data_IF_691730415811
#
_entry.id   IF_691730415811
#
_cell.length_a   1.000
_cell.length_b   1.000
_cell.length_c   1.000
_cell.angle_alpha   90.00
_cell.angle_beta   90.00
_cell.angle_gamma   90.00
#
_symmetry.space_group_name_H-M   'P 1'
#
loop_
_entity.id
_entity.type
_entity.pdbx_description
1 polymer ?
#
# COMPACT_ATOMS: atom_id res chain seq x y z
N UNK A 1 -11.30 4.86 9.83
CA UNK A 1 -10.55 3.83 10.31
C UNK A 1 -8.81 4.04 10.81
N UNK A 2 -8.14 5.11 9.93
CA UNK A 2 -7.28 5.94 10.46
C UNK A 2 -6.90 6.07 12.32
N UNK A 3 -8.01 7.32 12.16
CA UNK A 3 -8.38 7.87 13.49
C UNK A 3 -8.40 7.05 14.73
N UNK A 4 -8.83 5.47 14.54
CA UNK A 4 -9.00 4.71 15.24
C UNK A 4 -8.12 4.04 15.73
N UNK A 5 -7.25 3.71 14.22
CA UNK A 5 -5.58 2.77 15.28
C UNK A 5 -4.99 3.49 15.52
N UNK A 6 -4.88 4.78 15.23
CA UNK A 6 -3.65 6.10 16.04
C UNK A 6 -4.41 5.78 17.38
N UNK A 7 -5.02 5.70 18.04
CA UNK A 7 -5.88 5.37 19.79
C UNK A 7 -5.25 4.42 20.39
N UNK A 8 -4.62 3.51 19.47
CA UNK A 8 -4.15 2.34 19.98
C UNK A 8 -2.86 2.07 20.47
N UNK A 9 -2.04 2.18 21.51
CA UNK A 9 -0.86 2.39 21.60
C UNK A 9 0.05 1.32 20.87
N UNK A 10 1.10 1.82 20.42
CA UNK A 10 1.78 1.48 19.63
C UNK A 10 1.73 1.32 17.90
N UNK A 11 0.36 1.96 17.62
CA UNK A 11 0.48 1.74 15.82
C UNK A 11 0.15 3.68 15.40
N UNK A 12 0.74 3.68 14.54
CA UNK A 12 0.83 5.08 13.81
C UNK A 12 0.20 4.67 12.71
N UNK A 13 -0.93 5.53 12.47
CA UNK A 13 -1.42 4.83 10.92
C UNK A 13 -1.62 6.90 10.14
N UNK A 14 -1.36 6.67 8.80
CA UNK A 14 -1.09 7.75 8.02
C UNK A 14 -1.37 7.73 6.07
N UNK A 15 -1.84 8.22 5.93
CA UNK A 15 -1.84 8.13 4.41
C UNK A 15 -2.32 6.60 3.83
N UNK A 16 -2.90 5.68 4.77
CA UNK A 16 -3.52 4.33 4.41
C UNK A 16 -2.59 3.03 4.90
N UNK A 17 -0.93 3.76 5.41
CA UNK A 17 -0.16 3.04 5.69
C UNK A 17 -0.47 2.88 7.71
N UNK A 18 -0.04 1.63 7.79
CA UNK A 18 0.32 1.60 9.86
C UNK A 18 1.55 0.97 10.04
N UNK A 19 1.95 1.76 10.65
CA UNK A 19 3.71 1.29 11.44
C UNK A 19 2.93 1.07 12.58
N UNK A 20 3.51 -0.30 13.40
CA UNK A 20 3.91 -0.73 14.45
C UNK A 20 5.62 -0.92 15.17
N UNK A 21 5.72 0.25 16.02
CA UNK A 21 6.19 0.46 17.33
C UNK A 21 7.42 -0.77 17.54
N UNK A 22 8.93 -0.55 16.88
CA UNK A 22 9.01 -1.78 16.75
C UNK A 22 9.58 -2.52 16.21
N UNK A 23 8.27 -2.55 14.84
CA UNK A 23 8.17 -3.86 13.81
C UNK A 23 8.00 -3.12 12.75
N UNK A 24 7.60 -1.46 12.64
CA UNK A 24 7.92 -0.73 11.08
C UNK A 24 6.44 -0.52 10.51
N UNK A 25 6.35 -0.90 8.82
CA UNK A 25 5.33 -0.97 8.53
C UNK A 25 4.67 -2.62 8.31
N UNK A 26 3.30 -2.47 8.74
CA UNK A 26 2.67 -3.82 9.21
C UNK A 26 1.45 -3.97 7.65
N UNK A 27 1.53 -4.91 7.37
CA UNK A 27 0.74 -5.51 6.31
C UNK A 27 -0.84 -5.93 7.51
N UNK A 28 -2.00 -5.36 6.49
CA UNK A 28 -3.28 -5.01 7.01
C UNK A 28 -3.94 -5.93 6.45
N UNK A 29 -4.86 -6.78 7.13
CA UNK A 29 -5.75 -7.41 6.87
C UNK A 29 -7.56 -7.56 7.26
N UNK A 30 -8.12 -7.53 6.52
CA UNK A 30 -9.18 -6.42 6.89
C UNK A 30 -10.37 -8.02 6.86
N UNK A 31 -11.31 -8.48 7.77
CA UNK A 31 -11.78 -9.95 7.76
C UNK A 31 -10.63 -11.05 7.39
N UNK A 32 -10.03 -11.32 6.88
CA UNK A 32 -8.75 -11.98 6.79
C UNK A 32 -8.42 -11.87 5.40
N UNK A 33 -9.17 -11.06 4.68
CA UNK A 33 -7.99 -10.45 3.48
C UNK A 33 -7.31 -9.41 3.44
N UNK A 34 -6.15 -9.78 2.91
CA UNK A 34 -5.07 -8.50 2.54
C UNK A 34 -5.29 -7.62 2.09
N UNK A 35 -5.73 -6.17 2.56
CA UNK A 35 -5.49 -4.83 2.09
C UNK A 35 -4.70 -4.58 0.74
N UNK A 36 -5.40 -4.50 -0.31
CA UNK A 36 -4.73 -4.27 -1.33
C UNK A 36 -4.83 -2.44 -1.76
N UNK A 37 -6.03 -2.26 -1.45
CA UNK A 37 -5.49 -0.75 -1.94
C UNK A 37 -6.01 -0.14 0.02
N UNK A 38 -4.84 1.27 0.32
CA UNK A 38 -4.77 2.28 1.46
C UNK A 38 -5.98 2.97 1.49
N UNK A 39 -6.69 3.07 0.48
CA UNK A 39 -8.14 4.26 0.57
C UNK A 39 -8.89 3.02 1.45
N UNK A 40 -9.15 1.81 1.08
CA UNK A 40 -10.19 1.12 2.18
C UNK A 40 -9.98 1.64 4.05
N UNK A 41 -8.89 2.06 4.66
CA UNK A 41 -8.78 2.25 5.58
C UNK A 41 -9.57 3.70 5.45
N UNK A 42 -9.49 4.35 4.66
CA UNK A 42 -10.29 5.95 4.65
C UNK A 42 -11.36 6.03 5.11
N UNK A 43 -12.04 4.49 4.01
CA UNK A 43 -13.54 4.61 4.02
C UNK A 43 -14.03 3.84 4.97
N UNK A 44 -13.01 2.68 5.94
CA UNK A 44 -13.84 2.12 7.12
C UNK A 44 -14.08 3.34 8.34
N UNK A 45 -14.96 3.54 8.55
CA UNK A 45 -15.80 3.84 10.16
C UNK A 45 -15.14 3.16 11.29
N UNK A 46 -14.35 4.10 11.95
CA UNK A 46 -14.32 3.78 13.45
C UNK A 46 -15.88 2.69 13.78
N UNK A 47 -16.77 2.96 13.80
CA UNK A 47 -17.82 2.37 14.66
C UNK A 47 -18.09 1.40 13.53
N UNK A 48 -17.78 0.58 12.51
CA UNK A 48 -17.35 -0.37 11.98
C UNK A 48 -16.63 -1.38 12.01
N UNK A 49 -15.89 -0.97 13.52
CA UNK A 49 -14.64 -2.35 13.86
C UNK A 49 -15.33 -2.84 14.96
N UNK A 50 -15.17 -3.92 15.08
CA UNK A 50 -15.53 -4.70 16.25
C UNK A 50 -14.12 -4.99 16.91
N UNK A 51 -12.97 -5.01 16.52
CA UNK A 51 -11.73 -5.11 17.50
C UNK A 51 -10.46 -5.40 15.96
N UNK A 52 -9.14 -5.20 16.60
CA UNK A 52 -7.97 -4.62 15.70
C UNK A 52 -7.32 -5.88 16.82
N UNK A 53 -6.30 -6.71 16.24
CA UNK A 53 -5.29 -7.43 16.54
C UNK A 53 -3.92 -7.06 15.80
N UNK A 54 -3.03 -7.07 16.38
CA UNK A 54 -1.91 -6.36 16.17
C UNK A 54 -0.65 -8.22 16.56
N UNK A 55 -0.18 -7.96 15.80
CA UNK A 55 0.67 -9.17 15.48
C UNK A 55 2.74 -8.87 15.00
N UNK A 56 2.88 -8.89 16.16
CA UNK A 56 4.30 -7.85 15.94
C UNK A 56 5.53 -9.48 15.32
N UNK A 57 5.33 -10.48 15.81
CA UNK A 57 5.86 -11.34 14.91
C UNK A 57 4.43 -12.66 14.48
N UNK A 58 4.62 -12.10 12.96
CA UNK A 58 2.87 -12.93 12.46
C UNK A 58 3.49 -14.34 11.87
N UNK A 59 5.36 -14.82 12.25
CA UNK A 59 5.09 -15.72 11.62
C UNK A 59 5.17 -16.84 10.51
N UNK A 60 5.06 -18.00 9.84
CA UNK A 60 5.61 -18.28 8.90
C UNK A 60 4.42 -18.56 7.85
N UNK A 61 3.04 -18.46 8.74
CA UNK A 61 1.69 -17.82 7.80
C UNK A 61 2.31 -16.76 6.96
N UNK A 62 2.98 -15.97 6.85
CA UNK A 62 3.15 -14.88 6.26
C UNK A 62 4.52 -14.73 5.56
N UNK A 63 4.38 -13.57 4.64
CA UNK A 63 5.66 -13.65 3.68
C UNK A 63 7.09 -13.35 4.68
N UNK A 64 7.94 -13.76 3.99
CA UNK A 64 8.99 -13.38 4.80
C UNK A 64 9.99 -11.90 5.32
N UNK A 65 8.90 -11.18 4.35
CA UNK A 65 9.21 -9.73 4.10
C UNK A 65 8.48 -8.63 5.25
N UNK A 66 7.41 -9.90 5.81
CA UNK A 66 6.38 -9.12 6.74
C UNK A 66 6.83 -8.91 8.04
N UNK A 67 7.09 -7.85 8.78
CA UNK A 67 7.90 -7.45 10.03
C UNK A 67 6.37 -7.50 11.06
N UNK A 68 5.15 -6.83 10.56
CA UNK A 68 4.17 -7.11 11.39
C UNK A 68 2.63 -6.79 10.56
N UNK A 69 2.18 -7.58 11.09
CA UNK A 69 0.23 -7.70 10.23
C UNK A 69 -0.81 -6.84 11.48
N UNK A 70 -1.67 -6.33 11.09
CA UNK A 70 -3.01 -5.91 11.86
C UNK A 70 -3.69 -6.35 11.35
N UNK A 71 -4.52 -7.02 11.83
CA UNK A 71 -6.05 -8.21 11.51
C UNK A 71 -7.21 -6.72 12.02
N UNK A 72 -7.97 -6.37 11.19
CA UNK A 72 -8.81 -5.82 11.43
C UNK A 72 -10.63 -6.48 11.21
N UNK A 73 -11.29 -6.53 12.70
CA UNK A 73 -11.89 -7.22 12.32
C UNK A 73 -13.68 -6.44 12.11
N UNK A 74 -14.40 -6.26 11.27
CA UNK A 74 -15.65 -5.50 11.48
C UNK A 74 -16.56 -6.13 12.13
N UNK A 75 -17.45 -5.49 12.26
CA UNK A 75 -19.28 -5.39 13.00
C UNK A 75 -19.65 -5.99 12.12
N UNK A 76 -19.91 -7.47 12.38
CA UNK A 76 -20.87 -8.16 11.81
C UNK A 76 -22.61 -7.02 11.53
N UNK A 77 -23.29 -6.70 10.55
CA UNK A 77 -24.67 -6.36 10.52
C UNK A 77 -25.60 -7.76 11.41
N UNK A 78 -26.28 -7.17 12.16
CA UNK A 78 -27.22 -7.89 13.04
C UNK A 78 -28.61 -7.79 12.55
N UNK A 79 -28.95 -8.85 12.15
CA UNK A 79 -31.24 -9.07 11.40
C UNK A 79 -31.02 -9.61 10.14
N UNK A 80 -32.14 -9.32 9.82
CA UNK A 80 -32.71 -9.62 8.04
C UNK A 80 -33.18 -8.01 8.10
N UNK A 81 -32.78 -8.40 6.49
CA UNK A 81 -33.60 -6.90 5.95
C UNK A 81 -32.80 -6.03 4.91
N UNK A 82 -33.01 -5.13 4.77
CA UNK A 82 -32.51 -3.90 4.16
C UNK A 82 -31.77 -3.26 5.07
N UNK A 83 -30.91 -2.36 4.87
CA UNK A 83 -30.17 -1.25 5.96
C UNK A 83 -29.23 -0.28 5.11
N UNK A 84 -29.26 1.20 5.19
CA UNK A 84 -28.44 1.81 4.74
C UNK A 84 -27.83 2.71 5.90
N UNK A 85 -26.78 3.57 5.51
CA UNK A 85 -26.43 4.94 6.10
C UNK A 85 -25.75 5.43 4.95
N UNK A 86 -25.96 6.73 5.45
CA UNK A 86 -25.00 8.05 4.61
C UNK A 86 -24.23 8.87 5.45
N UNK A 87 -22.90 8.90 4.93
CA UNK A 87 -21.98 9.83 5.52
C UNK A 87 -22.02 11.03 4.83
N UNK A 88 -22.31 12.30 5.08
CA UNK A 88 -21.90 13.68 4.52
C UNK A 88 -21.38 14.48 5.53
N UNK A 89 -19.81 14.81 4.56
CA UNK A 89 -18.61 16.14 5.03
C UNK A 89 -18.60 17.38 4.47
N UNK A 90 -18.97 17.84 4.81
CA UNK A 90 -18.52 19.30 3.89
C UNK A 90 -17.45 20.03 5.55
N UNK A 91 -15.82 20.68 4.66
CA UNK A 91 -15.47 21.52 5.28
C UNK A 91 -14.58 22.57 4.52
N UNK A 92 -13.76 23.44 5.24
CA UNK A 92 -13.20 24.24 4.33
C UNK A 92 -11.83 24.62 5.25
N UNK A 93 -10.85 24.30 4.17
CA UNK A 93 -9.23 24.41 4.99
C UNK A 93 -8.80 25.55 4.22
N UNK A 94 -8.34 25.29 2.61
CA UNK A 94 -7.94 25.90 1.65
C UNK A 94 -9.06 26.47 1.06
N UNK A 95 -10.03 25.89 0.32
CA UNK A 95 -11.33 25.78 -0.51
C UNK A 95 -12.36 24.81 0.35
N UNK A 96 -13.40 24.56 0.07
CA UNK A 96 -14.53 23.84 0.08
C UNK A 96 -13.67 22.36 -0.48
N UNK A 97 -14.18 21.78 0.71
CA UNK A 97 -14.20 20.33 0.57
C UNK A 97 -15.05 19.38 0.94
N UNK A 98 -15.25 18.08 -0.11
CA UNK A 98 -16.52 17.58 0.19
C UNK A 98 -16.45 16.48 -0.36
N UNK A 99 -17.26 15.59 0.84
CA UNK A 99 -17.29 14.17 0.57
C UNK A 99 -18.80 13.51 1.16
N UNK A 100 -19.04 12.62 0.37
CA UNK A 100 -20.00 11.68 0.39
C UNK A 100 -19.92 10.01 0.40
N UNK A 101 -20.81 9.53 1.56
CA UNK A 101 -20.36 8.03 1.31
C UNK A 101 -22.00 7.74 1.79
N UNK A 102 -21.87 6.87 0.92
CA UNK A 102 -23.19 5.85 0.87
C UNK A 102 -23.25 4.40 0.72
N UNK A 103 -23.56 3.66 1.88
CA UNK A 103 -23.41 2.55 2.42
C UNK A 103 -24.77 1.39 2.70
N UNK A 104 -24.90 0.60 1.80
CA UNK A 104 -26.19 -0.42 1.53
C UNK A 104 -25.46 -1.75 1.93
N UNK A 105 -26.91 -2.26 2.73
CA UNK A 105 -26.62 -3.32 3.12
C UNK A 105 -27.93 -4.57 2.64
N UNK A 106 -27.67 -5.49 2.57
CA UNK A 106 -29.22 -6.57 2.22
C UNK A 106 -28.71 -8.16 2.33
N UNK A 107 -30.03 -8.24 3.97
CA UNK A 107 -29.40 -9.98 4.81
C UNK A 107 -30.76 -10.22 4.55
N UNK A 108 -30.92 -11.59 4.43
CA UNK A 108 -31.94 -12.76 4.12
C UNK A 108 -31.15 -14.52 4.49
N UNK A 109 -30.98 -14.63 5.61
CA UNK A 109 -31.00 -16.13 5.66
C UNK A 109 -29.54 -16.28 5.37
N UNK A 110 -28.47 -17.15 5.16
CA UNK A 110 -27.25 -17.13 4.56
C UNK A 110 -27.07 -16.18 3.98
N UNK A 111 -27.68 -15.17 2.69
CA UNK A 111 -27.48 -14.54 1.77
C UNK A 111 -26.93 -13.02 2.59
N UNK A 112 -25.65 -12.49 2.21
CA UNK A 112 -25.45 -11.13 2.71
C UNK A 112 -24.97 -10.31 1.04
N UNK A 113 -25.55 -8.78 1.04
CA UNK A 113 -25.17 -8.16 0.02
C UNK A 113 -24.61 -7.43 0.98
N UNK A 114 -23.61 -6.23 0.62
CA UNK A 114 -22.96 -5.03 0.80
C UNK A 114 -22.89 -4.29 -0.21
N UNK A 115 -22.84 -2.97 -0.66
CA UNK A 115 -22.26 -1.85 -1.02
C UNK A 115 -21.77 -0.70 -0.89
N UNK A 116 -20.66 0.10 -1.35
CA UNK A 116 -20.88 1.46 -1.07
C UNK A 116 -20.24 1.86 -2.19
N UNK A 117 -21.02 3.35 -1.94
CA UNK A 117 -20.61 4.50 -3.30
C UNK A 117 -19.65 5.78 -2.28
N UNK A 118 -18.96 5.97 -2.96
CA UNK A 118 -17.86 6.99 -2.65
C UNK A 118 -17.34 8.06 -3.61
N UNK A 119 -17.88 9.47 -2.89
CA UNK A 119 -17.11 10.45 -3.72
C UNK A 119 -16.22 11.19 -2.66
N UNK A 120 -15.80 12.15 -3.05
CA UNK A 120 -14.67 12.98 -2.38
C UNK A 120 -13.81 14.23 -3.69
N UNK A 121 -14.16 15.44 -2.89
CA UNK A 121 -13.84 16.54 -4.03
C UNK A 121 -12.85 17.23 -2.80
N UNK A 122 -11.48 17.53 -2.82
CA UNK A 122 -10.47 18.07 -2.00
C UNK A 122 -9.49 19.02 -2.37
N UNK A 123 -9.63 20.26 -1.49
CA UNK A 123 -8.75 20.94 -1.92
C UNK A 123 -7.60 21.80 -0.94
N UNK A 124 -6.63 21.42 -0.76
CA UNK A 124 -5.49 22.09 0.41
C UNK A 124 -4.45 22.27 -0.54
N UNK A 125 -3.69 23.39 0.40
CA UNK A 125 -2.38 24.01 -0.48
C UNK A 125 -1.22 23.41 0.85
N UNK A 126 -0.14 23.28 0.06
CA UNK A 126 1.09 22.67 1.33
C UNK A 126 2.20 23.59 1.05
N UNK A 127 2.38 24.62 1.91
CA UNK A 127 3.99 25.48 1.59
C UNK A 127 4.83 24.82 2.44
N UNK A 128 6.19 24.75 2.11
CA UNK A 128 7.30 24.26 2.09
C UNK A 128 8.27 25.26 1.92
N UNK A 129 9.63 25.52 3.04
CA UNK A 129 10.70 26.26 2.65
C UNK A 129 11.94 25.36 3.15
N UNK A 130 12.96 25.38 2.18
CA UNK A 130 14.10 24.08 2.17
C UNK A 130 15.14 24.65 1.66
N UNK A 131 16.01 24.46 2.50
CA UNK A 131 17.62 24.83 2.53
C UNK A 131 18.38 23.81 2.55
N UNK A 132 19.10 23.61 1.23
CA UNK A 132 19.66 22.52 1.44
C UNK A 132 21.55 23.48 0.64
N UNK A 133 22.17 22.24 1.89
CA UNK A 133 23.89 22.50 1.45
C UNK A 133 24.30 21.73 1.10
N UNK A 134 25.41 21.50 0.05
CA UNK A 134 26.63 20.56 -0.50
C UNK A 134 27.63 21.27 -0.35
N UNK A 135 28.35 20.28 0.53
CA UNK A 135 29.43 20.79 1.20
C UNK A 135 30.76 19.71 -0.33
N UNK A 136 31.29 20.70 -0.91
CA UNK A 136 32.40 20.29 -2.09
C UNK A 136 34.01 21.48 -1.63
N UNK A 137 34.32 21.58 -2.79
CA UNK A 137 35.21 22.50 -2.46
C UNK A 137 35.33 23.69 -2.49
N UNK A 138 33.78 24.17 -2.54
CA UNK A 138 33.03 24.89 -2.06
C UNK A 138 32.04 24.57 -1.30
N UNK A 139 30.76 26.02 -0.79
CA UNK A 139 29.76 25.41 -0.14
C UNK A 139 28.62 25.86 -0.93
N UNK A 140 28.00 25.15 -1.78
CA UNK A 140 26.67 25.53 -2.07
C UNK A 140 25.50 25.42 -1.26
N UNK A 141 24.64 26.71 -1.17
CA UNK A 141 23.31 26.44 -0.49
C UNK A 141 21.89 27.02 -1.00
N UNK A 142 20.94 25.91 -1.44
CA UNK A 142 19.87 26.33 -2.21
C UNK A 142 18.89 26.27 -1.28
N UNK A 143 18.52 28.31 -1.28
CA UNK A 143 16.70 28.10 -0.51
C UNK A 143 16.41 28.19 -1.35
N UNK A 144 14.78 27.47 -1.48
CA UNK A 144 13.62 27.37 -2.04
C UNK A 144 12.57 27.09 -1.50
N UNK A 145 11.53 28.57 -1.80
CA UNK A 145 9.98 28.35 -1.01
C UNK A 145 9.11 27.97 -2.30
N UNK A 146 8.21 27.53 -2.15
CA UNK A 146 7.93 26.41 -2.85
C UNK A 146 6.13 26.60 -1.99
N UNK A 147 5.36 26.54 -2.78
CA UNK A 147 3.47 26.69 -2.61
C UNK A 147 3.01 25.91 -3.65
N UNK A 148 2.53 24.88 -3.15
CA UNK A 148 1.83 23.81 -3.75
C UNK A 148 -0.06 23.68 -3.63
N UNK A 149 -0.70 24.65 -4.54
CA UNK A 149 -1.98 23.81 -4.08
C UNK A 149 -2.52 22.55 -5.05
N UNK A 150 -3.36 21.65 -4.21
CA UNK A 150 -3.95 20.56 -4.80
C UNK A 150 -5.14 20.69 -4.97
N UNK A 151 -5.62 20.00 -5.80
CA UNK A 151 -7.14 19.59 -6.26
C UNK A 151 -7.31 18.16 -6.64
N UNK A 152 -8.24 17.39 -5.79
CA UNK A 152 -8.08 16.17 -5.42
C UNK A 152 -9.50 15.60 -5.87
N UNK A 153 -9.73 14.66 -6.54
CA UNK A 153 -11.04 14.09 -7.06
C UNK A 153 -10.78 12.64 -7.27
N UNK A 154 -11.86 11.99 -6.26
CA UNK A 154 -12.10 10.57 -5.82
C UNK A 154 -13.84 9.91 -6.12
N UNK A 155 -13.58 9.30 -7.05
CA UNK A 155 -14.64 7.99 -6.93
C UNK A 155 -14.40 6.58 -6.30
N UNK A 156 -15.10 6.14 -6.01
CA UNK A 156 -14.87 4.66 -5.39
C UNK A 156 -16.28 4.00 -5.38
N UNK A 157 -16.58 2.82 -5.49
CA UNK A 157 -17.85 2.03 -5.59
C UNK A 157 -16.95 0.24 -5.18
N UNK A 158 -17.83 -0.20 -4.13
CA UNK A 158 -17.28 -1.65 -3.91
C UNK A 158 -18.66 -2.55 -3.85
N UNK A 159 -18.93 -3.38 -4.40
CA UNK A 159 -20.39 -4.59 -3.90
C UNK A 159 -19.44 -5.93 -3.05
N UNK A 160 -19.66 -6.44 -2.61
CA UNK A 160 -19.59 -7.30 -1.41
C UNK A 160 -21.33 -8.81 -1.76
N UNK A 161 -20.75 -9.83 -2.04
CA UNK A 161 -21.89 -11.12 -1.57
C UNK A 161 -21.25 -11.52 -1.02
N UNK A 162 -22.15 -12.19 -0.39
CA UNK A 162 -21.28 -13.82 1.06
C UNK A 162 -22.76 -14.50 1.03
N UNK A 163 -21.81 -15.94 0.79
CA UNK A 163 -23.06 -16.80 1.05
C UNK A 163 -22.56 -17.88 2.22
N UNK A 164 -23.26 -17.76 3.63
CA UNK A 164 -23.09 -18.81 4.66
C UNK A 164 -24.04 -20.10 4.47
N UNK A 165 -23.15 -21.06 3.73
CA UNK A 165 -24.28 -22.47 3.32
C UNK A 165 -24.69 -23.15 5.02
N UNK A 166 -23.64 -23.05 6.24
CA UNK A 166 -24.41 -23.63 7.45
C UNK A 166 -23.08 -22.94 8.11
N UNK A 167 -23.42 -23.17 9.39
CA UNK A 167 -22.17 -22.59 10.24
C UNK A 167 -20.68 -22.73 9.92
N UNK A 168 -20.61 -23.82 9.35
CA UNK A 168 -19.05 -24.25 9.42
C UNK A 168 -18.66 -23.83 8.23
N UNK A 169 -19.65 -23.41 6.94
CA UNK A 169 -19.15 -22.82 5.43
C UNK A 169 -19.91 -21.44 4.62
N UNK A 170 -18.59 -20.48 4.72
CA UNK A 170 -18.87 -19.53 4.39
C UNK A 170 -18.06 -19.19 2.94
N UNK A 171 -18.54 -18.66 1.70
CA UNK A 171 -17.70 -18.05 0.55
C UNK A 171 -18.49 -16.45 0.37
N UNK A 172 -17.35 -15.75 -0.02
CA UNK A 172 -17.57 -14.64 -0.74
C UNK A 172 -16.71 -14.13 -1.79
N UNK A 173 -17.75 -12.69 -2.29
CA UNK A 173 -16.79 -12.15 -3.22
C UNK A 173 -17.53 -10.87 -3.39
N UNK A 174 -15.92 -9.71 -3.40
CA UNK A 174 -15.96 -8.99 -3.55
C UNK A 174 -15.19 -7.97 -4.62
N UNK A 175 -16.04 -6.59 -5.07
CA UNK A 175 -15.16 -6.26 -6.32
C UNK A 175 -15.72 -4.28 -5.46
N UNK A 176 -13.95 -4.13 -5.58
CA UNK A 176 -13.79 -2.74 -5.35
C UNK A 176 -13.44 -1.92 -6.61
N UNK A 177 -13.99 -1.08 -6.80
CA UNK A 177 -13.31 0.24 -7.95
C UNK A 177 -13.04 0.89 -7.34
N UNK A 178 -12.27 1.89 -8.10
CA UNK A 178 -11.59 3.14 -7.31
C UNK A 178 -10.95 4.11 -8.91
N UNK A 179 -11.32 5.47 -8.63
CA UNK A 179 -11.01 6.30 -9.50
C UNK A 179 -10.38 7.44 -9.15
N UNK A 180 -9.00 7.96 -9.21
CA UNK A 180 -8.78 9.72 -9.52
C UNK A 180 -9.45 10.29 -10.40
N UNK A 181 -10.71 10.71 -10.65
CA UNK A 181 -10.70 11.60 -12.55
C UNK A 181 -9.88 12.37 -12.01
N UNK A 182 -9.28 12.98 -11.55
CA UNK A 182 -8.28 14.39 -11.41
C UNK A 182 -7.21 14.48 -9.98
N UNK A 183 -6.30 14.19 -10.24
CA UNK A 183 -5.82 14.74 -8.71
C UNK A 183 -4.30 15.76 -9.46
N UNK A 184 -5.08 17.26 -9.56
CA UNK A 184 -4.45 18.62 -10.01
C UNK A 184 -3.11 18.68 -8.92
N UNK A 185 -2.23 19.00 -9.51
CA UNK A 185 -1.28 20.10 -8.49
C UNK A 185 -0.59 20.74 -9.28
N UNK A 186 -0.10 21.92 -8.69
CA UNK A 186 0.36 22.85 -9.39
C UNK A 186 1.70 23.70 -8.35
N UNK A 187 2.69 23.64 -8.63
CA UNK A 187 4.03 24.02 -8.15
C UNK A 187 4.28 25.58 -8.01
N UNK A 188 4.12 26.25 -7.68
CA UNK A 188 4.99 27.41 -7.39
C UNK A 188 6.49 27.05 -6.57
N UNK A 189 7.38 27.21 -7.01
CA UNK A 189 8.88 27.11 -6.56
C UNK A 189 9.66 28.23 -7.07
N UNK A 190 9.88 29.42 -5.94
CA UNK A 190 11.24 29.85 -6.15
C UNK A 190 12.86 29.71 -5.37
N UNK A 191 13.64 29.48 -5.96
CA UNK A 191 14.80 29.47 -5.45
C UNK A 191 15.82 30.04 -6.22
N UNK A 192 17.05 30.07 -4.88
CA UNK A 192 18.03 30.86 -5.24
C UNK A 192 19.47 30.16 -4.42
N UNK A 193 20.28 29.87 -5.35
CA UNK A 193 21.40 29.54 -5.28
C UNK A 193 22.76 29.96 -4.91
N UNK A 194 23.74 30.08 -3.83
CA UNK A 194 24.62 30.66 -3.02
C UNK A 194 25.23 30.07 -3.51
N UNK A 195 26.73 30.34 -3.70
CA UNK A 195 28.23 29.85 -3.31
C UNK A 195 29.28 30.57 -2.85
N UNK A 196 29.55 29.91 -1.90
CA UNK A 196 30.39 30.52 -0.58
C UNK A 196 29.88 31.84 0.02
N UNK A 197 28.11 31.81 -0.07
CA UNK A 197 27.28 33.11 0.18
C UNK A 197 27.85 34.10 -0.78
N UNK A 198 27.71 33.82 -1.95
CA UNK A 198 27.37 34.90 -2.78
C UNK A 198 26.28 34.04 -3.61
N UNK A 199 25.48 34.82 -4.11
CA UNK A 199 24.53 34.69 -5.55
C UNK A 199 24.85 34.30 -6.66
N UNK A 200 24.79 33.08 -7.11
CA UNK A 200 25.15 32.61 -8.51
C UNK A 200 23.73 32.53 -9.17
N UNK A 201 22.62 32.21 -8.70
CA UNK A 201 21.92 32.00 -9.65
C UNK A 201 20.09 32.16 -8.69
N UNK A 202 19.63 32.68 -9.32
CA UNK A 202 17.94 32.84 -9.20
C UNK A 202 16.90 31.89 -10.26
N UNK A 203 15.98 30.94 -9.34
CA UNK A 203 15.16 30.28 -10.62
C UNK A 203 13.76 30.36 -9.88
N UNK A 204 12.80 29.83 -10.94
CA UNK A 204 11.45 30.27 -10.86
C UNK A 204 11.17 28.63 -11.59
N UNK A 205 10.20 28.09 -11.10
CA UNK A 205 9.80 26.80 -11.86
C UNK A 205 8.10 26.61 -11.50
N UNK A 206 7.84 26.37 -12.12
CA UNK A 206 6.23 26.12 -11.88
C UNK A 206 5.78 24.49 -12.76
N UNK A 207 6.10 23.92 -12.43
CA UNK A 207 5.67 22.42 -12.65
C UNK A 207 3.86 22.49 -12.40
N UNK A 208 3.09 21.95 -13.42
CA UNK A 208 1.86 21.92 -13.10
C UNK A 208 1.63 20.24 -13.95
N UNK A 209 0.47 19.49 -13.14
CA UNK A 209 0.09 18.45 -13.60
C UNK A 209 -1.48 17.96 -13.30
N UNK A 210 -2.25 16.55 -14.10
CA UNK A 210 -3.32 16.44 -13.92
C UNK A 210 -3.17 15.18 -13.63
N UNK A 211 -3.40 14.41 -12.59
CA UNK A 211 -3.14 12.60 -12.55
C UNK A 211 -4.41 12.24 -12.57
N UNK A 212 -4.46 11.01 -13.63
CA UNK A 212 -5.47 10.39 -13.49
C UNK A 212 -5.04 8.65 -12.94
N UNK A 213 -5.95 8.19 -12.08
CA UNK A 213 -5.45 6.66 -11.34
C UNK A 213 -6.81 5.88 -11.94
N UNK A 214 -6.84 4.84 -12.36
CA UNK A 214 -8.25 3.41 -11.95
C UNK A 214 -7.57 2.60 -11.60
N UNK A 215 -8.62 2.33 -10.58
CA UNK A 215 -8.05 0.46 -9.84
C UNK A 215 -9.08 -0.14 -9.97
N UNK A 216 -9.14 -1.55 -10.04
CA UNK A 216 -9.83 -2.63 -9.93
C UNK A 216 -9.59 -3.74 -9.27
N UNK A 217 -10.20 -3.92 -8.02
CA UNK A 217 -10.00 -5.04 -7.24
C UNK A 217 -10.90 -6.25 -7.52
N UNK A 218 -11.00 -7.60 -7.18
CA UNK A 218 -11.36 -8.39 -6.81
C UNK A 218 -11.02 -9.13 -6.01
N UNK A 219 -11.65 -9.83 -4.83
CA UNK A 219 -11.60 -10.51 -3.95
C UNK A 219 -12.32 -11.88 -3.98
N UNK A 220 -12.02 -13.19 -4.07
CA UNK A 220 -12.95 -14.19 -3.89
C UNK A 220 -12.47 -15.08 -2.77
N UNK A 221 -13.29 -15.11 -1.91
CA UNK A 221 -12.85 -16.34 -0.38
C UNK A 221 -13.84 -17.64 -0.15
N UNK A 222 -13.17 -18.34 0.78
CA UNK A 222 -14.03 -19.99 1.00
C UNK A 222 -13.40 -19.78 2.34
N UNK A 223 -14.17 -20.07 3.00
CA UNK A 223 -13.82 -20.78 4.79
C UNK A 223 -14.47 -21.17 4.98
N UNK A 224 -14.01 -22.53 6.03
CA UNK A 224 -15.05 -24.03 5.94
C UNK A 224 -14.38 -24.72 6.87
N UNK A 225 -15.10 -25.68 7.69
CA UNK A 225 -14.63 -26.73 8.18
C UNK A 225 -14.98 -28.29 7.45
N UNK A 226 -14.00 -28.89 7.09
CA UNK A 226 -13.96 -30.05 6.17
C UNK A 226 -13.81 -31.19 7.31
N UNK A 227 -14.01 -31.92 7.97
CA UNK A 227 -13.91 -32.65 9.07
C UNK A 227 -13.25 -31.90 10.35
N UNK A 228 -12.12 -32.02 10.55
CA UNK A 228 -11.33 -31.68 11.94
C UNK A 228 -10.18 -30.71 11.04
N UNK A 229 -9.91 -30.47 9.80
CA UNK A 229 -9.54 -29.39 8.99
C UNK A 229 -10.25 -28.02 8.72
N UNK A 230 -9.97 -26.58 9.65
CA UNK A 230 -10.20 -25.34 8.82
C UNK A 230 -9.45 -24.97 7.84
N UNK A 231 -10.22 -24.75 6.53
CA UNK A 231 -9.74 -24.36 5.16
C UNK A 231 -10.35 -22.80 5.53
N UNK A 232 -9.06 -22.07 4.80
CA UNK A 232 -8.72 -20.64 4.15
C UNK A 232 -8.37 -20.58 2.83
N UNK A 233 -8.87 -20.37 2.01
CA UNK A 233 -8.71 -20.08 0.80
C UNK A 233 -9.43 -18.60 0.55
N UNK A 234 -8.11 -17.52 -0.15
CA UNK A 234 -8.46 -16.72 -0.89
C UNK A 234 -7.66 -15.95 -1.92
N UNK A 235 -8.39 -15.83 -3.18
CA UNK A 235 -8.31 -15.42 -4.26
C UNK A 235 -8.27 -13.35 -4.37
N UNK A 236 -7.29 -13.61 -4.69
CA UNK A 236 -6.99 -12.00 -5.24
C UNK A 236 -7.02 -11.59 -6.78
N UNK A 237 -7.43 -10.34 -7.37
CA UNK A 237 -7.02 -9.90 -8.59
C UNK A 237 -7.07 -8.51 -8.93
N UNK A 238 -5.59 -7.61 -9.21
CA UNK A 238 -6.14 -6.16 -9.09
C UNK A 238 -5.29 -5.70 -10.62
N UNK A 239 -6.23 -4.77 -10.87
CA UNK A 239 -5.93 -3.70 -12.23
C UNK A 239 -5.51 -2.41 -11.62
N UNK A 240 -4.55 -2.02 -12.30
CA UNK A 240 -4.63 -0.64 -12.36
C UNK A 240 -3.96 0.40 -13.02
N UNK A 241 -4.11 1.32 -13.86
CA UNK A 241 -3.56 2.19 -14.55
C UNK A 241 -3.54 3.66 -13.91
N UNK A 242 -1.67 4.90 -13.99
CA UNK A 242 -2.10 6.10 -14.11
C UNK A 242 -1.76 6.76 -15.18
N UNK A 243 -1.90 7.73 -15.30
CA UNK A 243 -1.32 8.64 -16.62
C UNK A 243 -1.24 9.80 -15.56
N UNK A 244 0.16 10.75 -15.94
CA UNK A 244 0.59 12.00 -15.09
C UNK A 244 1.12 12.42 -15.67
N UNK A 245 0.50 13.34 -16.57
CA UNK A 245 1.27 14.65 -17.78
C UNK A 245 1.63 15.30 -16.65
N UNK A 246 3.32 15.74 -17.10
CA UNK A 246 3.32 17.22 -16.05
C UNK A 246 4.02 17.71 -17.04
N UNK A 247 3.94 19.39 -17.10
CA UNK A 247 4.20 20.88 -18.02
C UNK A 247 5.10 21.51 -17.30
N UNK A 248 6.33 21.80 -16.82
CA UNK A 248 7.03 22.68 -15.95
C UNK A 248 7.65 23.94 -16.93
N UNK A 249 7.64 25.15 -16.35
CA UNK A 249 7.87 26.22 -17.10
C UNK A 249 9.32 26.81 -15.81
N UNK A 250 10.37 26.88 -16.72
CA UNK A 250 11.69 26.94 -16.07
C UNK A 250 12.16 28.23 -16.34
N UNK A 251 12.36 29.37 -15.42
CA UNK A 251 12.88 30.71 -15.70
C UNK A 251 13.99 31.05 -14.79
N UNK A 252 15.46 30.70 -15.39
CA UNK A 252 16.66 30.64 -14.92
C UNK A 252 17.64 31.67 -14.95
N UNK A 253 17.98 33.11 -14.04
CA UNK A 253 18.83 34.28 -14.02
C UNK A 253 20.15 33.30 -13.28
N UNK A 254 20.96 33.59 -13.98
CA UNK A 254 22.52 33.75 -13.79
C UNK A 254 22.99 35.01 -13.01
N UNK A 255 24.04 35.04 -12.34
CA UNK A 255 24.74 36.38 -12.00
C UNK A 255 25.39 37.21 -12.51
N UNK A 256 25.53 36.65 -13.66
CA UNK A 256 25.87 37.55 -15.35
C UNK A 256 24.50 37.99 -15.90
N UNK A 257 23.84 37.75 -15.60
CA UNK A 257 22.52 38.49 -15.94
C UNK A 257 22.16 37.46 -17.36
N UNK A 258 22.71 36.60 -17.81
CA UNK A 258 22.35 35.53 -18.79
C UNK A 258 20.96 35.06 -18.06
N UNK A 259 19.78 35.29 -18.89
CA UNK A 259 18.41 34.57 -18.47
C UNK A 259 17.69 33.74 -19.55
N UNK A 260 17.75 31.89 -19.16
CA UNK A 260 17.11 30.97 -19.72
C UNK A 260 15.49 30.32 -19.20
N UNK A 261 14.71 30.80 -20.41
CA UNK A 261 13.03 29.89 -20.35
C UNK A 261 13.33 28.99 -20.91
N UNK A 262 12.84 27.64 -20.18
CA UNK A 262 12.76 26.13 -20.58
C UNK A 262 11.19 25.70 -20.44
N UNK A 263 10.53 25.39 -21.33
CA UNK A 263 9.46 24.55 -20.94
C UNK A 263 9.71 23.09 -21.21
N UNK A 264 9.21 21.99 -20.19
CA UNK A 264 9.40 20.91 -20.04
C UNK A 264 8.38 20.18 -20.12
N UNK A 265 7.81 18.98 -21.27
CA UNK A 265 6.34 18.43 -21.15
C UNK A 265 7.71 16.27 -20.50
N UNK A 266 6.61 16.26 -19.46
CA UNK A 266 6.69 14.79 -19.63
C UNK A 266 5.57 13.90 -19.19
N UNK A 267 5.51 12.76 -19.76
CA UNK A 267 4.90 11.76 -19.41
C UNK A 267 5.07 10.63 -18.49
N UNK A 268 3.96 10.46 -17.48
CA UNK A 268 4.41 9.41 -16.48
C UNK A 268 3.16 8.08 -16.76
N UNK A 269 3.25 7.07 -17.15
CA UNK A 269 2.18 6.09 -17.42
C UNK A 269 2.64 4.68 -16.36
N UNK A 270 1.90 4.13 -15.64
CA UNK A 270 2.08 3.28 -14.88
C UNK A 270 1.00 2.33 -14.85
N UNK A 271 1.18 1.03 -15.07
CA UNK A 271 0.17 -0.16 -15.69
C UNK A 271 0.88 -1.04 -14.53
N UNK A 272 -0.38 -1.59 -13.47
CA UNK A 272 -0.24 -2.61 -12.34
C UNK A 272 -0.73 -3.79 -13.35
N UNK A 273 -0.45 -4.95 -12.41
CA UNK A 273 -1.20 -6.17 -12.44
C UNK A 273 -0.80 -7.19 -11.39
N UNK A 274 -2.01 -7.70 -10.61
CA UNK A 274 -1.79 -8.72 -9.54
C UNK A 274 -2.79 -10.23 -9.63
N UNK A 275 -2.04 -11.37 -8.85
CA UNK A 275 -3.27 -12.09 -8.97
C UNK A 275 -2.71 -13.24 -7.61
N UNK A 276 -3.32 -13.38 -6.92
CA UNK A 276 -2.67 -14.10 -6.11
C UNK A 276 -3.69 -15.18 -5.57
N UNK A 277 -3.14 -16.26 -5.40
CA UNK A 277 -4.26 -17.31 -4.66
C UNK A 277 -3.28 -18.12 -3.18
N UNK A 278 -4.02 -17.76 -2.22
CA UNK A 278 -3.39 -18.56 -0.84
C UNK A 278 -4.65 -19.44 -0.53
N UNK A 279 -3.75 -20.48 0.20
CA UNK A 279 -4.81 -21.48 0.98
C UNK A 279 -3.56 -21.78 1.96
N UNK A 280 -4.56 -22.11 3.51
CA UNK A 280 -4.38 -21.99 4.70
C UNK A 280 -5.53 -23.13 5.42
N UNK A 281 -4.65 -24.08 5.77
CA UNK A 281 -5.69 -25.54 6.23
C UNK A 281 -4.46 -26.09 7.63
N UNK A 282 -5.91 -25.98 9.08
CA UNK A 282 -5.56 -25.74 10.75
C UNK A 282 -5.87 -27.30 10.93
N UNK A 283 -5.54 -27.61 11.63
CA UNK A 283 -6.07 -29.22 12.54
C UNK A 283 -5.26 -28.85 13.43
N UNK A 284 -6.13 -29.29 14.27
CA UNK A 284 -5.79 -30.03 15.67
C UNK A 284 -4.97 -31.22 15.81
N UNK A 285 -3.76 -31.19 16.44
CA UNK A 285 -3.30 -31.87 16.60
C UNK A 285 -2.14 -31.74 17.78
N UNK A 286 -2.24 -33.25 18.50
CA UNK A 286 -1.46 -33.29 19.66
C UNK A 286 -1.73 -32.28 20.90
N UNK A 287 -2.93 -31.79 21.28
CA UNK A 287 -3.14 -30.68 22.11
C UNK A 287 -2.78 -29.50 21.72
N UNK A 288 -2.44 -29.19 20.54
CA UNK A 288 -2.09 -28.16 19.67
C UNK A 288 -2.59 -27.54 18.01
N UNK A 289 -2.30 -26.96 17.86
CA UNK A 289 -3.24 -26.42 16.55
C UNK A 289 -1.37 -26.70 15.67
N UNK A 290 -1.96 -27.46 14.16
CA UNK A 290 -1.17 -27.85 13.04
C UNK A 290 -2.09 -27.16 11.69
N UNK A 291 -0.45 -25.96 11.37
CA UNK A 291 -1.23 -24.95 10.24
C UNK A 291 -0.02 -25.73 8.82
N UNK A 292 -0.71 -25.83 7.82
CA UNK A 292 -0.27 -26.06 6.16
C UNK A 292 -0.59 -25.02 5.43
N UNK A 293 0.49 -24.36 4.45
CA UNK A 293 -0.39 -23.32 3.62
C UNK A 293 0.58 -23.43 2.12
N UNK A 294 -0.36 -23.02 1.27
CA UNK A 294 0.63 -22.42 0.03
C UNK A 294 -0.03 -21.44 -0.45
N UNK A 295 1.33 -20.36 -1.11
CA UNK A 295 0.93 -18.94 -1.78
C UNK A 295 1.06 -19.27 -2.99
N UNK A 296 0.66 -18.81 -3.83
CA UNK A 296 1.09 -18.15 -5.72
C UNK A 296 0.46 -16.87 -5.65
N UNK A 297 1.71 -15.82 -5.89
CA UNK A 297 1.54 -14.67 -6.56
C UNK A 297 1.96 -14.31 -7.85
N UNK A 298 0.66 -13.86 -9.18
CA UNK A 298 2.16 -13.47 -10.06
C UNK A 298 1.66 -11.41 -9.87
N UNK A 299 2.76 -10.53 -10.21
CA UNK A 299 2.65 -9.14 -10.69
C UNK A 299 3.43 -9.19 -11.99
N UNK A 300 2.95 -8.09 -12.84
CA UNK A 300 3.39 -7.48 -13.75
C UNK A 300 3.29 -5.79 -13.34
N UNK A 301 4.61 -5.04 -13.77
CA UNK A 301 4.38 -3.62 -13.32
C UNK A 301 5.14 -3.12 -14.61
N UNK A 302 4.63 -2.16 -14.87
CA UNK A 302 5.06 -0.96 -16.28
C UNK A 302 5.17 -0.20 -15.71
N UNK A 303 6.19 0.80 -16.07
CA UNK A 303 6.52 1.92 -15.98
C UNK A 303 7.08 2.49 -17.14
N UNK A 304 6.47 3.41 -17.58
CA UNK A 304 6.84 4.23 -18.54
C UNK A 304 7.34 5.69 -18.46
N UNK A 305 7.61 6.18 -18.90
CA UNK A 305 8.39 7.69 -18.69
C UNK A 305 9.04 8.21 -20.31
N UNK A 306 8.27 9.37 -20.93
CA UNK A 306 8.42 10.13 -22.06
C UNK A 306 8.94 11.74 -21.21
N UNK A 307 9.98 12.39 -22.25
CA UNK A 307 9.88 13.84 -22.60
C UNK A 307 10.26 14.27 -23.60
N UNK A 308 9.58 14.73 -24.20
CA UNK A 308 9.15 15.40 -25.13
C UNK A 308 10.59 16.25 -25.91
N UNK A 309 11.11 16.92 -24.77
CA UNK A 309 12.42 18.01 -25.17
C UNK A 309 13.92 17.24 -24.74
N UNK A 310 13.86 16.20 -24.98
CA UNK A 310 14.73 14.79 -24.81
C UNK A 310 15.97 15.29 -23.47
N UNK A 311 15.42 16.15 -22.63
CA UNK A 311 16.17 16.72 -21.38
C UNK A 311 16.84 15.38 -20.75
N UNK A 312 16.32 14.25 -20.31
CA UNK A 312 16.63 13.35 -19.61
C UNK A 312 16.26 11.92 -20.99
N UNK A 313 16.79 10.71 -20.87
CA UNK A 313 16.30 9.90 -21.77
C UNK A 313 14.49 9.36 -21.00
N UNK A 314 14.17 9.11 -22.18
CA UNK A 314 12.53 8.33 -22.12
C UNK A 314 13.20 6.58 -21.08
N UNK A 315 12.18 5.94 -20.76
CA UNK A 315 12.37 4.92 -20.05
C UNK A 315 11.02 4.01 -20.21
N UNK A 316 10.87 2.98 -20.67
CA UNK A 316 10.39 1.42 -20.40
C UNK A 316 10.35 0.94 -19.72
N UNK A 317 10.08 0.27 -18.63
CA UNK A 317 10.19 -0.40 -17.80
C UNK A 317 9.49 -1.11 -17.16
N UNK A 318 9.70 -2.78 -17.58
CA UNK A 318 8.28 -3.71 -16.84
C UNK A 318 9.07 -4.92 -16.05
N UNK A 319 8.22 -4.94 -14.88
CA UNK A 319 9.12 -6.48 -14.25
C UNK A 319 7.88 -6.65 -14.01
N UNK A 320 8.24 -8.49 -13.99
CA UNK A 320 7.25 -9.39 -13.95
C UNK A 320 7.53 -10.46 -12.75
N UNK A 321 6.87 -10.70 -11.78
CA UNK A 321 7.27 -11.72 -10.38
C UNK A 321 6.27 -12.99 -10.72
N UNK A 322 6.73 -14.18 -10.42
CA UNK A 322 6.12 -15.14 -10.20
C UNK A 322 6.54 -15.53 -8.68
N UNK A 323 5.72 -15.80 -7.63
CA UNK A 323 5.98 -16.02 -6.28
C UNK A 323 5.51 -17.28 -5.98
N UNK A 324 6.32 -18.44 -5.68
CA UNK A 324 5.48 -19.99 -4.89
C UNK A 324 6.02 -19.70 -3.42
N UNK A 325 4.86 -19.67 -2.19
CA UNK A 325 5.75 -19.97 -1.12
C UNK A 325 4.81 -21.41 -0.72
N UNK A 326 5.38 -22.10 0.67
CA UNK A 326 4.29 -23.03 0.94
C UNK A 326 5.25 -23.02 2.79
N UNK A 327 4.63 -23.02 3.58
CA UNK A 327 4.87 -23.11 4.77
C UNK A 327 4.42 -24.35 5.76
N UNK A 328 4.69 -24.41 6.75
CA UNK A 328 4.09 -25.05 8.04
C UNK A 328 4.38 -25.14 9.42
N UNK A 329 3.42 -24.96 10.54
CA UNK A 329 3.41 -24.19 11.33
C UNK A 329 2.64 -25.61 12.56
N UNK A 330 3.53 -25.16 13.93
CA UNK A 330 3.04 -26.20 14.83
C UNK A 330 3.27 -25.28 16.23
N UNK A 331 1.88 -24.85 16.96
CA UNK A 331 1.33 -24.12 17.85
C UNK A 331 0.63 -24.89 19.21
N UNK A 332 1.62 -25.05 20.39
CA UNK A 332 1.09 -25.86 21.43
C UNK A 332 1.38 -25.08 22.99
N UNK A 333 0.07 -25.04 23.48
CA UNK A 333 0.56 -24.59 24.94
C UNK A 333 1.02 -25.60 26.11
N UNK A 334 1.90 -25.47 26.79
CA UNK A 334 2.23 -25.91 27.85
C UNK A 334 1.97 -25.60 29.28
N UNK A 335 1.06 -25.56 29.68
CA UNK A 335 0.59 -24.69 30.80
C UNK A 335 -0.02 -23.82 30.68
N UNK A 336 1.19 -22.67 31.12
CA UNK A 336 1.00 -21.09 30.55
C UNK A 336 2.35 -20.28 29.53
N UNK A 337 3.17 -21.68 29.08
CA UNK A 337 3.94 -21.52 28.33
C UNK A 337 3.32 -21.57 27.01
N UNK A 338 3.06 -20.60 26.03
CA UNK A 338 3.22 -20.40 24.53
C UNK A 338 4.10 -21.26 23.66
N UNK A 339 4.57 -22.21 23.08
CA UNK A 339 5.36 -21.99 22.21
C UNK A 339 4.71 -22.49 20.82
N UNK A 340 5.38 -22.12 19.70
CA UNK A 340 5.32 -21.90 18.50
C UNK A 340 6.64 -21.97 17.66
N UNK A 341 6.66 -22.91 16.37
CA UNK A 341 7.71 -23.31 15.27
C UNK A 341 6.78 -23.06 14.24
N UNK A 342 7.65 -22.77 13.05
CA UNK A 342 7.42 -22.94 11.75
C UNK A 342 8.57 -22.66 10.47
N UNK A 343 8.10 -23.42 9.72
CA UNK A 343 9.37 -23.10 8.29
C UNK A 343 8.25 -22.73 7.67
N UNK A 344 9.32 -21.61 6.43
CA UNK A 344 8.60 -21.55 5.25
C UNK A 344 9.34 -21.46 4.15
N UNK A 345 9.01 -21.82 3.08
CA UNK A 345 9.94 -21.88 2.15
C UNK A 345 9.22 -20.52 0.65
N UNK A 346 10.20 -19.88 0.75
CA UNK A 346 9.51 -19.11 -0.98
C UNK A 346 10.51 -19.49 -2.33
N UNK A 347 10.06 -19.60 -3.77
CA UNK A 347 10.46 -19.34 -4.22
C UNK A 347 9.90 -17.65 -5.07
N UNK A 348 10.88 -17.27 -5.83
CA UNK A 348 10.32 -15.85 -6.74
C UNK A 348 11.01 -15.91 -7.36
N UNK A 349 10.34 -15.91 -8.58
CA UNK A 349 11.33 -15.54 -9.98
C UNK A 349 10.79 -14.04 -10.70
N UNK A 350 11.71 -13.50 -10.60
CA UNK A 350 11.82 -11.71 -10.94
C UNK A 350 12.23 -11.36 -12.71
N UNK A 351 12.05 -11.38 -13.45
CA UNK A 351 12.19 -10.71 -14.65
C UNK A 351 12.17 -9.06 -15.06
N UNK A 352 13.62 -8.60 -14.86
CA UNK A 352 13.23 -7.81 -15.12
C UNK A 352 13.28 -6.91 -17.14
N UNK A 353 13.12 -6.08 -17.73
CA UNK A 353 12.12 -5.54 -19.04
C UNK A 353 12.79 -4.30 -19.26
N UNK A 354 13.96 -3.97 -19.77
CA UNK A 354 14.03 -2.27 -20.51
C UNK A 354 13.37 -2.21 -21.59
N UNK A 355 12.51 -1.45 -22.56
CA UNK A 355 12.36 -1.77 -23.85
C UNK A 355 11.93 -2.98 -24.43
N UNK A 356 11.02 -3.68 -23.85
CA UNK A 356 10.76 -4.74 -24.46
C UNK A 356 11.70 -5.63 -24.04
N UNK A 357 13.18 -5.22 -23.75
CA UNK A 357 14.26 -6.38 -23.73
C UNK A 357 14.22 -6.79 -22.21
N UNK A 358 14.51 -8.57 -22.22
CA UNK A 358 14.84 -8.94 -21.12
C UNK A 358 16.10 -8.95 -20.57
N UNK A 359 16.40 -8.04 -19.33
CA UNK A 359 17.89 -7.39 -18.76
C UNK A 359 18.40 -8.71 -17.51
N UNK A 360 19.37 -9.73 -17.94
CA UNK A 360 19.89 -10.35 -17.05
C UNK A 360 20.19 -10.11 -15.81
N UNK A 361 21.22 -9.04 -15.91
CA UNK A 361 21.74 -8.39 -14.57
C UNK A 361 20.77 -7.87 -13.49
N UNK A 362 19.62 -7.53 -13.81
CA UNK A 362 18.24 -6.97 -13.35
C UNK A 362 17.09 -7.90 -12.41
N UNK A 363 17.20 -9.47 -13.29
CA UNK A 363 16.61 -10.32 -13.70
C UNK A 363 17.36 -11.44 -12.07
N UNK A 364 16.24 -11.68 -11.50
CA UNK A 364 16.53 -12.89 -9.88
C UNK A 364 15.83 -13.52 -9.98
N UNK A 365 16.49 -14.68 -9.28
CA UNK A 365 15.54 -16.04 -8.47
C UNK A 365 16.54 -16.22 -7.07
N UNK A 366 15.52 -16.27 -6.51
CA UNK A 366 15.36 -16.97 -5.08
C UNK A 366 14.32 -17.83 -4.67
N UNK A 367 15.87 -18.46 -4.03
CA UNK A 367 14.96 -19.90 -2.79
C UNK A 367 15.77 -19.55 -1.59
N UNK A 368 14.84 -19.72 -0.80
CA UNK A 368 14.92 -19.38 0.84
C UNK A 368 14.03 -20.35 1.31
N UNK A 369 14.81 -20.28 2.91
CA UNK A 369 13.75 -21.29 4.08
C UNK A 369 14.08 -20.21 4.73
N UNK A 370 12.81 -20.29 5.63
CA UNK A 370 13.08 -18.90 6.76
C UNK A 370 12.18 -20.28 7.76
N UNK A 371 13.26 -20.48 8.70
CA UNK A 371 12.35 -20.72 9.84
C UNK A 371 12.19 -19.80 10.90
N UNK A 372 11.00 -20.25 11.98
CA UNK A 372 10.06 -18.71 13.22
C UNK A 372 10.24 -19.86 14.18
N UNK A 373 10.19 -19.27 15.10
CA UNK A 373 10.17 -19.72 16.60
C UNK A 373 9.76 -18.54 17.62
N UNK A 374 8.66 -19.09 18.43
CA UNK A 374 8.25 -17.88 19.03
C UNK A 374 7.54 -18.73 20.73
N UNK A 375 8.52 -18.22 21.97
CA UNK A 375 8.13 -18.81 23.01
C UNK A 375 7.14 -17.26 23.91
N UNK A 376 6.28 -17.98 24.70
CA UNK A 376 5.31 -16.35 25.12
C UNK A 376 4.98 -17.11 26.26
N UNK A 377 4.93 -16.37 27.49
CA UNK A 377 5.15 -17.04 29.33
C UNK A 377 4.90 -15.61 29.65
N UNK A 378 3.74 -15.51 30.62
CA UNK A 378 3.25 -14.50 31.36
C UNK A 378 3.84 -14.87 32.96
N UNK A 379 4.20 -13.61 33.06
CA UNK A 379 4.93 -13.34 34.68
C UNK A 379 4.19 -12.47 35.18
N UNK A 380 3.05 -13.04 36.09
CA UNK A 380 2.09 -11.73 36.63
C UNK A 380 1.11 -10.56 36.14
N UNK A 381 1.76 -9.63 35.41
CA UNK A 381 0.69 -8.70 34.77
C UNK A 381 1.54 -8.46 33.97
N UNK A 382 3.06 -8.78 33.24
CA UNK A 382 3.90 -9.01 32.20
C UNK A 382 3.98 -9.90 31.10
N UNK A 383 3.66 -9.90 29.89
CA UNK A 383 4.65 -10.94 29.13
C UNK A 383 5.57 -11.05 28.74
N UNK A 384 6.65 -12.14 28.90
CA UNK A 384 8.09 -12.09 27.96
C UNK A 384 8.22 -13.16 27.05
N UNK A 385 7.89 -12.78 25.92
CA UNK A 385 8.29 -12.96 24.40
C UNK A 385 9.78 -13.06 24.36
N UNK A 386 10.45 -14.28 23.59
CA UNK A 386 11.25 -14.41 22.91
C UNK A 386 10.63 -15.29 21.51
N UNK A 387 11.33 -14.45 20.62
CA UNK A 387 11.02 -14.87 19.26
C UNK A 387 12.35 -15.08 18.63
N UNK A 388 12.51 -15.64 17.18
CA UNK A 388 13.27 -16.10 15.94
C UNK A 388 12.76 -15.62 14.85
N UNK A 389 12.61 -15.16 13.68
CA UNK A 389 12.42 -15.39 12.80
C UNK A 389 13.16 -15.00 11.62
N UNK A 390 13.17 -15.81 11.11
CA UNK A 390 14.46 -15.62 9.21
C UNK A 390 13.12 -14.56 8.66
N UNK A 391 13.82 -13.41 8.11
CA UNK A 391 13.45 -12.47 6.68
C UNK A 391 14.31 -12.00 5.70
N UNK A 392 13.65 -11.63 4.77
CA UNK A 392 14.63 -11.32 4.04
C UNK A 392 13.67 -9.66 3.61
N UNK A 393 15.18 -8.71 2.87
CA UNK A 393 14.15 -7.46 1.98
C UNK A 393 14.93 -7.76 0.92
N UNK A 394 13.95 -7.77 0.10
CA UNK A 394 14.31 -7.42 -0.95
C UNK A 394 14.51 -6.24 -1.53
N UNK A 395 15.27 -5.84 -2.81
CA UNK A 395 15.22 -4.44 -3.34
C UNK A 395 13.96 -4.16 -4.27
N UNK A 396 13.78 -2.93 -3.61
CA UNK A 396 12.72 -2.17 -4.22
C UNK A 396 12.57 -1.66 -5.89
N UNK A 397 11.26 -2.15 -6.41
CA UNK A 397 11.20 -1.96 -7.93
C UNK A 397 11.89 -1.10 -8.36
N UNK A 398 11.61 0.69 -7.44
CA UNK A 398 13.00 1.57 -7.58
C UNK A 398 14.63 1.83 -7.84
N UNK A 399 14.87 1.10 -6.39
CA UNK A 399 16.11 0.21 -6.50
C UNK A 399 17.05 -0.17 -7.61
N UNK A 400 15.75 -0.61 -8.77
CA UNK A 400 16.69 -1.72 -9.74
C UNK A 400 16.06 -1.06 -10.89
N UNK A 401 15.31 -0.03 -10.66
CA UNK A 401 15.26 0.37 -12.28
C UNK A 401 16.39 2.10 -12.36
N UNK A 402 17.15 2.11 -13.76
CA UNK A 402 17.81 3.12 -13.88
C UNK A 402 17.05 4.39 -14.45
N UNK A 403 16.03 3.93 -14.37
CA UNK A 403 15.30 5.41 -14.76
C UNK A 403 15.67 7.09 -14.04
N UNK A 404 15.77 7.73 -14.44
CA UNK A 404 15.91 8.58 -14.26
C UNK A 404 14.77 9.73 -14.21
N UNK A 405 14.21 10.44 -13.60
CA UNK A 405 12.57 10.93 -13.23
C UNK A 405 13.68 13.14 -13.31
N UNK A 406 13.17 13.75 -13.96
CA UNK A 406 13.15 15.25 -13.91
C UNK A 406 11.94 15.52 -12.46
N UNK A 407 12.60 15.98 -11.98
CA UNK A 407 12.47 16.82 -10.62
C UNK A 407 12.66 18.56 -10.82
N UNK A 408 13.83 18.67 -11.48
CA UNK A 408 13.67 19.95 -11.21
C UNK A 408 15.41 20.21 -12.31
N UNK A 409 15.94 21.53 -12.34
CA UNK A 409 17.23 21.55 -13.01
C UNK A 409 18.44 21.20 -11.89
N UNK A 410 18.07 21.01 -11.03
CA UNK A 410 19.09 20.31 -9.67
C UNK A 410 19.21 19.20 -9.01
#
# INVERSE_FOLDING_TARGET
>A
GNDLLNKIPGLSAEDGSVNVFGSGVAEIYINGRKMRNSSELDQLSSDDIKSVEVLRNPGAKYDASVKAVVRIITKKTQGEGFGFNNRTYVGYQYDLALLDQFNFNYRKGGFDLGGMLFGRDNKFEENKILTQKTYLDKVWTQNSDMKSPFHTQDIAAMLSLNYQFNENHVMGVRYDFSRNPQIKMCLDMNSSIHVDNLLEEESKSNPHSITTNNRHTVNAYYNGNLNDWNMDLNMDGMWSDSNNPIVAEEYVKQSDNTEVNNTIHTLGKNRNELYAAKLVMEHPLWEGSFSIGSEYTYSSRTNQYANDENIIPDNDNKIRENAVSAFAMYARSFGQLQAQVGVRYEHLNSDYYEFGKRMDEQSRKYDNVFPSISLSYPIGKTQLMISYSGNIERPSYYKLSSAVIYGNKY
#
